data_IF_394547085896
#
_entry.id   IF_394547085896
#
_cell.length_a   1.000
_cell.length_b   1.000
_cell.length_c   1.000
_cell.angle_alpha   90.00
_cell.angle_beta   90.00
_cell.angle_gamma   90.00
#
_symmetry.space_group_name_H-M   'P 1'
#
loop_
_entity.id
_entity.type
_entity.pdbx_description
1 polymer ?
#
# COMPACT_ATOMS: atom_id res chain seq x y z
N UNK A 1 3.69 17.70 25.08
CA UNK A 1 4.01 17.51 23.94
C UNK A 1 2.81 18.38 22.91
N UNK A 2 3.02 19.32 22.43
CA UNK A 2 2.40 20.09 21.37
C UNK A 2 1.32 19.37 20.50
N UNK A 3 0.43 19.24 20.13
CA UNK A 3 -0.16 18.19 19.33
C UNK A 3 0.31 19.18 17.93
N UNK A 4 0.42 20.01 17.41
CA UNK A 4 1.05 20.79 16.50
C UNK A 4 2.09 20.44 15.83
N UNK A 5 2.95 20.19 17.04
CA UNK A 5 4.31 19.50 16.18
C UNK A 5 4.04 18.02 14.98
N UNK A 6 3.37 17.21 16.00
CA UNK A 6 3.10 16.07 15.04
C UNK A 6 2.23 15.98 13.56
N UNK A 7 2.21 17.17 13.38
CA UNK A 7 1.19 17.30 12.36
C UNK A 7 2.13 18.75 11.09
N UNK A 8 2.51 18.65 9.92
CA UNK A 8 2.86 19.12 8.95
C UNK A 8 2.20 20.89 9.07
N UNK A 9 2.81 21.81 8.86
CA UNK A 9 2.16 22.94 8.84
C UNK A 9 1.21 22.94 7.52
N UNK A 10 -0.22 24.51 8.03
CA UNK A 10 -0.44 24.52 6.44
C UNK A 10 0.27 24.86 5.55
N UNK A 11 -0.25 24.88 4.30
CA UNK A 11 0.58 25.82 3.39
C UNK A 11 -0.28 25.60 1.82
N UNK A 12 0.26 26.54 0.78
CA UNK A 12 -0.12 26.46 -0.53
C UNK A 12 0.58 26.02 -1.61
N UNK A 13 0.27 25.04 -2.15
CA UNK A 13 1.20 23.73 -2.49
C UNK A 13 0.44 24.32 -4.35
N UNK A 14 1.49 24.26 -5.35
CA UNK A 14 0.97 23.81 -6.73
C UNK A 14 1.13 21.93 -6.87
N UNK A 15 -0.13 22.23 -7.58
CA UNK A 15 -0.42 20.23 -7.71
C UNK A 15 -0.14 20.39 -9.11
N UNK A 16 1.08 19.60 -9.61
CA UNK A 16 0.95 19.16 -11.04
C UNK A 16 0.47 18.28 -11.85
N UNK A 17 -0.18 17.87 -12.92
CA UNK A 17 -0.84 16.70 -13.11
C UNK A 17 -0.19 16.23 -13.33
N UNK A 18 -0.78 14.51 -12.65
CA UNK A 18 0.11 13.07 -12.61
C UNK A 18 -1.02 12.09 -12.57
N UNK A 19 -0.28 11.02 -12.93
CA UNK A 19 -0.66 10.09 -13.06
C UNK A 19 -0.85 8.89 -11.60
N UNK A 20 -1.52 8.18 -10.98
CA UNK A 20 -1.31 7.86 -9.51
C UNK A 20 -1.87 6.70 -9.60
N UNK A 21 -1.30 5.21 -9.21
CA UNK A 21 -1.60 4.14 -8.85
C UNK A 21 -2.84 4.40 -7.86
N UNK A 22 -4.39 3.85 -8.14
CA UNK A 22 -5.06 3.80 -7.18
C UNK A 22 -5.02 2.80 -6.02
N UNK A 23 -4.61 1.94 -6.18
CA UNK A 23 -4.06 1.33 -4.72
C UNK A 23 -2.42 1.44 -3.91
N UNK A 24 -2.39 1.04 -2.98
CA UNK A 24 -0.86 1.18 -2.67
C UNK A 24 -0.35 -0.45 -2.76
N UNK A 25 1.05 -0.60 -3.13
CA UNK A 25 1.74 -1.83 -2.92
C UNK A 25 2.76 -1.98 -1.65
N UNK A 26 2.92 -2.91 -1.01
CA UNK A 26 3.45 -3.28 0.13
C UNK A 26 4.74 -2.88 -0.53
N UNK A 27 5.95 -2.43 0.23
CA UNK A 27 7.38 -1.88 0.11
C UNK A 27 7.63 -2.76 -0.33
N UNK A 28 8.04 -4.22 0.49
CA UNK A 28 8.83 -4.90 0.50
C UNK A 28 8.52 -6.22 -0.60
N UNK A 29 7.94 -5.68 -1.47
CA UNK A 29 7.01 -7.41 -2.46
C UNK A 29 7.10 -6.52 -3.64
N UNK A 30 8.04 -7.18 -4.78
CA UNK A 30 8.27 -7.17 -6.19
C UNK A 30 6.52 -7.87 -6.49
N UNK A 31 5.83 -7.23 -7.42
CA UNK A 31 4.54 -7.84 -8.01
C UNK A 31 4.84 -8.54 -9.21
N UNK A 32 4.90 -9.65 -9.45
CA UNK A 32 4.88 -10.31 -11.11
C UNK A 32 4.00 -10.25 -11.98
N UNK A 33 2.73 -10.06 -11.49
CA UNK A 33 1.11 -10.40 -11.97
C UNK A 33 0.30 -11.25 -11.04
N UNK A 34 -0.13 -12.18 -11.77
CA UNK A 34 -1.93 -12.75 -11.10
C UNK A 34 -2.02 -13.62 -11.78
N UNK A 35 -2.40 -15.40 -11.26
CA UNK A 35 -2.72 -16.50 -11.47
C UNK A 35 -4.16 -16.70 -11.44
N UNK A 36 -4.92 -16.73 -12.10
CA UNK A 36 -5.88 -17.91 -12.05
C UNK A 36 -6.33 -19.00 -11.06
N UNK A 37 -7.24 -18.94 -10.30
CA UNK A 37 -7.30 -20.54 -9.30
C UNK A 37 -7.84 -21.45 -9.91
N UNK A 38 -8.71 -21.01 -10.93
CA UNK A 38 -9.45 -22.28 -11.72
C UNK A 38 -8.61 -22.99 -12.83
N UNK A 39 -7.83 -21.70 -13.84
CA UNK A 39 -7.28 -22.23 -15.17
C UNK A 39 -5.93 -22.58 -14.72
N UNK A 40 -5.49 -21.69 -13.37
CA UNK A 40 -4.20 -21.84 -13.70
C UNK A 40 -3.08 -20.91 -14.31
N UNK A 41 -3.59 -20.31 -15.17
CA UNK A 41 -3.23 -19.36 -16.35
C UNK A 41 -2.86 -18.14 -15.67
N UNK A 42 -1.17 -17.87 -15.56
CA UNK A 42 -0.37 -16.64 -15.29
C UNK A 42 -0.46 -15.57 -15.85
N UNK A 43 -0.76 -14.39 -15.71
CA UNK A 43 -0.51 -12.83 -16.45
C UNK A 43 0.52 -12.15 -15.62
N UNK A 44 1.32 -11.45 -16.53
CA UNK A 44 2.30 -10.70 -15.86
C UNK A 44 3.85 -11.27 -16.60
N UNK A 45 5.11 -10.67 -15.54
CA UNK A 45 6.28 -10.79 -16.12
C UNK A 45 6.35 -12.24 -16.09
N UNK A 46 6.07 -12.92 -17.40
CA UNK A 46 6.07 -14.78 -17.71
C UNK A 46 7.77 -14.91 -17.40
N UNK A 47 8.70 -14.33 -17.76
CA UNK A 47 10.37 -14.87 -17.35
C UNK A 47 10.64 -14.57 -15.81
N UNK A 48 10.06 -13.70 -14.98
CA UNK A 48 10.54 -13.94 -14.00
C UNK A 48 9.59 -15.03 -12.86
N UNK A 49 8.49 -15.61 -13.60
CA UNK A 49 7.55 -16.25 -13.06
C UNK A 49 8.01 -17.63 -13.45
N UNK A 50 8.48 -17.83 -14.36
CA UNK A 50 8.86 -19.25 -14.98
C UNK A 50 9.58 -19.85 -13.76
N UNK A 51 10.48 -19.15 -13.09
CA UNK A 51 11.76 -19.48 -12.28
C UNK A 51 10.91 -19.99 -10.55
N UNK A 52 9.57 -19.37 -10.27
CA UNK A 52 9.37 -19.75 -9.40
C UNK A 52 7.58 -20.36 -9.29
N UNK A 53 7.44 -20.51 -10.58
CA UNK A 53 6.67 -21.35 -11.07
C UNK A 53 6.12 -22.62 -10.53
N UNK A 54 6.82 -23.86 -10.47
CA UNK A 54 6.70 -24.52 -9.44
C UNK A 54 6.41 -24.83 -8.30
N UNK A 55 6.72 -24.00 -6.99
CA UNK A 55 6.65 -23.46 -6.27
C UNK A 55 4.98 -22.83 -6.22
N UNK A 56 5.08 -21.80 -6.69
CA UNK A 56 3.35 -21.07 -7.06
C UNK A 56 2.41 -22.06 -7.29
N UNK A 57 2.34 -23.22 -7.88
CA UNK A 57 1.85 -24.44 -8.24
C UNK A 57 1.85 -25.23 -6.83
N UNK A 58 2.38 -25.49 -6.29
CA UNK A 58 2.65 -26.40 -5.37
C UNK A 58 1.80 -25.59 -3.82
N UNK A 59 1.98 -24.59 -4.04
CA UNK A 59 1.04 -23.57 -2.53
C UNK A 59 -0.57 -23.50 -3.07
N UNK A 60 -0.70 -23.35 -4.66
CA UNK A 60 -2.07 -23.75 -4.18
C UNK A 60 -2.33 -25.18 -4.41
N UNK A 61 -2.07 -25.86 -4.58
CA UNK A 61 -2.28 -27.48 -4.28
C UNK A 61 -2.49 -27.77 -3.24
N UNK A 62 -1.36 -27.21 -2.07
CA UNK A 62 -1.37 -27.46 -0.78
C UNK A 62 -3.14 -26.80 -0.43
N UNK A 63 -3.42 -25.68 -0.29
CA UNK A 63 -4.70 -25.05 -0.11
C UNK A 63 -5.65 -25.90 -0.76
N UNK A 64 -6.16 -26.36 -2.15
CA UNK A 64 -6.92 -26.95 -2.44
C UNK A 64 -7.15 -28.31 -2.00
N UNK A 65 -6.23 -29.12 -0.61
CA UNK A 65 -6.27 -30.41 -0.49
C UNK A 65 -6.56 -30.21 1.08
N UNK A 66 -6.93 -28.64 1.19
CA UNK A 66 -7.71 -28.69 2.91
C UNK A 66 -9.18 -28.90 2.43
N UNK A 67 -9.31 -29.93 3.30
CA UNK A 67 -10.87 -30.51 3.77
C UNK A 67 -11.81 -30.00 2.55
N UNK A 68 -12.40 -31.08 1.95
CA UNK A 68 -13.70 -30.62 1.21
C UNK A 68 -15.00 -30.28 1.80
N UNK A 69 -14.80 -30.54 2.92
CA UNK A 69 -16.33 -30.17 4.11
C UNK A 69 -16.30 -28.50 4.49
N UNK A 70 -14.90 -27.89 4.27
CA UNK A 70 -14.26 -26.89 5.50
C UNK A 70 -14.99 -25.86 4.28
N UNK A 71 -16.24 -25.35 4.82
CA UNK A 71 -16.57 -24.16 3.67
C UNK A 71 -15.28 -23.01 3.55
N UNK A 72 -14.74 -23.45 3.11
CA UNK A 72 -13.16 -22.48 3.43
C UNK A 72 -13.13 -22.20 2.00
N UNK A 73 -13.36 -20.58 1.73
CA UNK A 73 -12.71 -19.91 0.86
C UNK A 73 -11.51 -20.05 0.37
N UNK A 74 -10.67 -19.29 -0.16
CA UNK A 74 -9.27 -19.35 -0.29
C UNK A 74 -8.71 -18.47 0.42
N UNK A 75 -7.41 -18.65 1.09
CA UNK A 75 -6.83 -18.24 2.21
C UNK A 75 -6.63 -17.00 1.35
N UNK A 76 -6.30 -15.43 2.39
CA UNK A 76 -6.35 -14.17 1.94
C UNK A 76 -4.59 -14.14 1.72
N UNK A 77 -3.89 -14.63 1.74
CA UNK A 77 -2.59 -15.27 1.56
C UNK A 77 -1.55 -16.31 1.90
N UNK A 78 -0.73 -16.48 0.93
CA UNK A 78 0.07 -18.02 1.04
C UNK A 78 1.29 -17.30 1.05
N UNK A 79 2.40 -17.96 1.50
CA UNK A 79 3.76 -17.76 1.70
C UNK A 79 4.22 -19.36 1.65
N UNK A 80 5.54 -18.59 0.76
CA UNK A 80 6.87 -20.07 0.81
C UNK A 80 7.56 -19.53 0.54
N UNK A 81 9.03 -19.15 1.67
CA UNK A 81 10.26 -18.82 1.67
C UNK A 81 10.13 -17.29 0.87
N UNK A 82 10.41 -16.87 -0.15
CA UNK A 82 9.78 -15.39 -0.42
C UNK A 82 8.90 -14.85 -1.47
N UNK A 83 8.21 -16.07 -1.77
CA UNK A 83 7.22 -16.31 -2.37
C UNK A 83 5.67 -15.74 -1.70
N UNK A 84 4.80 -15.37 -2.03
CA UNK A 84 3.79 -14.42 -1.43
C UNK A 84 2.91 -14.29 -2.72
N UNK A 85 2.00 -15.13 -2.21
CA UNK A 85 0.55 -14.97 -3.15
C UNK A 85 -0.60 -14.23 -2.40
N UNK A 86 -1.57 -13.23 -2.77
CA UNK A 86 -2.37 -12.26 -1.68
C UNK A 86 -3.95 -12.55 -2.97
N UNK A 87 -4.58 -12.93 -1.88
CA UNK A 87 -5.80 -12.73 -2.88
C UNK A 87 -6.39 -11.69 -3.38
N UNK A 88 -6.28 -11.77 -4.45
CA UNK A 88 -6.98 -10.50 -5.32
C UNK A 88 -8.26 -10.34 -5.90
N UNK A 89 -8.60 -11.58 -5.54
CA UNK A 89 -10.00 -11.41 -6.30
C UNK A 89 -10.80 -13.16 -6.09
N UNK A 90 -12.01 -12.78 -5.75
CA UNK A 90 -12.52 -14.74 -5.94
C UNK A 90 -11.73 -15.63 -6.69
N UNK A 91 -11.08 -15.51 -7.70
CA UNK A 91 -11.16 -15.71 -9.12
C UNK A 91 -9.82 -15.58 -9.29
N UNK A 92 -8.75 -14.92 -8.30
CA UNK A 92 -7.20 -14.25 -8.82
C UNK A 92 -5.89 -14.71 -7.52
N UNK A 93 -5.17 -14.90 -7.26
CA UNK A 93 -3.94 -14.62 -6.88
C UNK A 93 -3.29 -13.88 -7.36
N UNK A 94 -2.65 -12.76 -6.65
CA UNK A 94 -1.61 -11.85 -6.86
C UNK A 94 0.00 -12.43 -6.66
N UNK A 95 1.14 -12.70 -7.64
CA UNK A 95 1.51 -13.52 -7.50
C UNK A 95 3.36 -12.21 -7.23
N UNK A 96 3.68 -12.41 -6.30
CA UNK A 96 4.71 -11.12 -5.02
C UNK A 96 5.84 -12.17 -4.94
N UNK A 97 7.06 -11.24 -5.06
CA UNK A 97 8.56 -12.15 -4.75
C UNK A 97 9.00 -10.94 -3.65
N UNK A 98 8.92 -11.15 -2.47
CA UNK A 98 9.48 -10.59 -1.27
C UNK A 98 10.74 -10.50 -1.16
N UNK A 99 11.39 -9.03 -1.07
CA UNK A 99 12.73 -8.42 -1.13
C UNK A 99 13.13 -7.99 0.08
N UNK A 100 14.61 -8.19 0.21
CA UNK A 100 14.87 -7.19 1.55
C UNK A 100 15.91 -6.58 0.79
N UNK A 101 14.76 -4.97 0.57
CA UNK A 101 15.70 -4.42 -0.46
C UNK A 101 15.25 -3.09 0.31
N UNK A 102 15.98 -1.68 -0.03
CA UNK A 102 16.43 -0.60 1.04
C UNK A 102 15.60 0.23 0.24
N UNK A 103 14.73 1.78 0.33
CA UNK A 103 14.08 2.63 -0.26
C UNK A 103 14.78 3.54 -1.17
N UNK A 104 15.77 2.97 -1.47
CA UNK A 104 17.08 3.62 -2.42
C UNK A 104 16.83 2.43 -3.68
N UNK A 105 16.72 1.40 -3.59
CA UNK A 105 16.57 0.34 -4.04
C UNK A 105 15.40 0.33 -5.32
N UNK A 106 13.95 0.62 -3.95
CA UNK A 106 12.65 0.68 -4.48
C UNK A 106 12.91 1.84 -5.56
N UNK A 107 12.86 3.32 -5.09
CA UNK A 107 13.43 4.37 -6.04
C UNK A 107 13.86 4.40 -7.51
N UNK A 108 14.89 3.55 -7.14
CA UNK A 108 15.94 2.89 -8.36
C UNK A 108 15.09 2.19 -9.44
N UNK A 109 14.14 1.36 -9.03
CA UNK A 109 13.17 0.31 -9.72
C UNK A 109 12.01 1.07 -10.12
N UNK A 110 11.68 1.98 -9.15
CA UNK A 110 10.37 2.92 -10.23
C UNK A 110 10.80 3.70 -10.88
N UNK A 111 12.08 4.46 -10.88
CA UNK A 111 12.98 5.37 -12.18
C UNK A 111 13.00 4.53 -13.22
N UNK A 112 13.59 3.39 -13.32
CA UNK A 112 13.82 3.10 -14.46
C UNK A 112 12.06 2.50 -15.36
N UNK A 113 10.99 2.65 -14.64
CA UNK A 113 9.43 2.82 -15.21
C UNK A 113 9.00 3.94 -15.49
N UNK A 114 9.95 4.92 -15.41
CA UNK A 114 9.10 6.58 -15.21
C UNK A 114 8.17 6.82 -14.08
N UNK A 115 8.09 6.10 -12.78
CA UNK A 115 7.60 6.45 -11.98
C UNK A 115 8.16 6.95 -10.55
N UNK A 116 7.72 7.39 -9.75
CA UNK A 116 7.90 7.88 -8.31
C UNK A 116 7.59 7.62 -7.31
N UNK A 117 8.35 8.06 -5.97
CA UNK A 117 7.18 7.96 -5.00
C UNK A 117 6.68 9.55 -4.98
N UNK A 118 5.64 9.69 -4.33
CA UNK A 118 5.23 11.24 -4.27
C UNK A 118 5.66 11.76 -3.29
N UNK A 119 5.76 13.65 -3.48
CA UNK A 119 6.23 14.36 -2.33
C UNK A 119 5.30 14.30 -1.15
N UNK A 120 5.86 14.70 -0.21
CA UNK A 120 4.89 15.36 1.06
C UNK A 120 3.91 15.61 0.59
N UNK A 121 3.64 16.53 0.09
CA UNK A 121 2.68 17.67 -0.28
C UNK A 121 2.11 17.25 -1.17
N UNK A 122 2.33 16.03 -2.66
CA UNK A 122 1.61 15.33 -3.19
C UNK A 122 0.90 14.18 -2.57
N UNK A 123 1.53 13.32 -1.72
CA UNK A 123 0.95 12.64 -0.46
C UNK A 123 -0.01 12.68 0.23
N UNK A 124 -0.01 14.38 0.87
CA UNK A 124 -1.18 14.78 1.88
C UNK A 124 -2.57 15.42 1.09
N UNK A 125 -2.31 16.20 -0.42
CA UNK A 125 -3.16 16.49 -1.64
C UNK A 125 -3.81 15.06 -1.63
N UNK A 126 -3.16 13.57 -2.21
CA UNK A 126 -3.71 12.37 -2.27
C UNK A 126 -4.68 12.03 -1.28
N UNK A 127 -4.52 11.84 -0.73
CA UNK A 127 -4.74 11.36 1.16
C UNK A 127 -6.37 11.87 1.34
N UNK A 128 -5.99 13.25 1.63
CA UNK A 128 -7.05 14.01 1.81
C UNK A 128 -7.93 14.28 1.11
N UNK A 129 -7.53 14.01 -0.40
CA UNK A 129 -8.75 14.09 -1.56
C UNK A 129 -8.92 15.55 -1.59
N UNK A 130 -7.79 16.71 -1.69
CA UNK A 130 -8.20 17.81 -1.76
C UNK A 130 -8.98 18.66 -0.50
N UNK A 131 -9.07 17.89 0.25
CA UNK A 131 -10.21 18.95 1.57
C UNK A 131 -9.10 19.22 2.75
N UNK A 132 -9.77 19.95 3.06
CA UNK A 132 -9.02 20.88 4.66
C UNK A 132 -9.41 20.34 5.42
N UNK A 133 -9.57 19.07 6.05
CA UNK A 133 -10.37 18.53 6.88
C UNK A 133 -8.65 17.92 7.42
N UNK A 134 -8.52 17.47 8.91
CA UNK A 134 -7.69 16.78 9.77
C UNK A 134 -8.07 15.77 9.50
N UNK A 135 -8.60 14.48 8.83
CA UNK A 135 -9.28 13.11 8.57
C UNK A 135 -9.07 13.47 7.14
N UNK A 136 -9.39 12.58 6.60
CA UNK A 136 -9.77 12.04 5.02
C UNK A 136 -11.54 11.39 5.51
N UNK A 137 -11.78 11.25 6.78
CA UNK A 137 -13.24 10.89 6.87
C UNK A 137 -13.68 12.26 7.04
N UNK A 138 -12.76 13.40 7.90
CA UNK A 138 -13.88 14.72 8.27
C UNK A 138 -12.80 15.10 9.44
N UNK A 139 -13.50 15.87 10.37
CA UNK A 139 -12.53 16.65 11.71
C UNK A 139 -12.97 15.63 13.11
N UNK A 140 -14.10 14.85 12.58
CA UNK A 140 -14.27 13.66 14.12
C UNK A 140 -14.24 12.54 13.93
N UNK A 141 -13.23 11.79 15.15
CA UNK A 141 -13.20 10.34 14.72
C UNK A 141 -14.65 9.39 15.04
N UNK A 142 -15.21 8.65 13.97
CA UNK A 142 -16.34 7.83 14.13
C UNK A 142 -16.06 7.01 15.25
N UNK A 143 -17.04 6.26 15.55
CA UNK A 143 -17.01 5.27 16.21
C UNK A 143 -16.35 3.76 16.18
N UNK A 144 -16.50 3.33 14.99
CA UNK A 144 -15.80 2.42 14.23
C UNK A 144 -14.69 3.21 13.00
N UNK A 145 -13.85 2.74 12.66
CA UNK A 145 -13.08 3.12 11.62
C UNK A 145 -13.31 2.65 10.75
N UNK A 146 -13.74 2.80 9.35
CA UNK A 146 -13.82 2.05 8.29
C UNK A 146 -12.85 1.38 7.91
N UNK A 147 -12.85 0.17 6.76
CA UNK A 147 -11.30 -0.27 6.61
C UNK A 147 -10.81 0.58 5.58
N UNK A 148 -11.82 1.09 5.09
CA UNK A 148 -11.28 2.12 3.75
C UNK A 148 -12.00 3.24 3.66
N UNK A 149 -11.21 4.29 3.23
CA UNK A 149 -11.81 5.53 3.05
C UNK A 149 -12.33 5.79 1.66
N UNK A 150 -13.64 6.22 1.34
CA UNK A 150 -14.04 6.84 -0.01
C UNK A 150 -12.86 8.14 -0.53
N UNK A 151 -12.42 8.53 -2.23
CA UNK A 151 -11.50 9.53 -1.97
C UNK A 151 -12.03 10.22 -3.24
N UNK A 152 -12.34 11.05 -3.38
CA UNK A 152 -12.55 12.37 -4.22
C UNK A 152 -11.96 11.84 -5.79
N UNK A 153 -10.67 11.54 -5.42
CA UNK A 153 -9.51 10.87 -6.65
C UNK A 153 -9.71 9.41 -7.14
N UNK A 154 -10.73 8.71 -6.48
CA UNK A 154 -10.30 7.11 -7.23
C UNK A 154 -9.65 6.32 -6.28
N UNK A 155 -9.11 6.76 -5.11
CA UNK A 155 -7.76 6.13 -4.48
C UNK A 155 -8.24 5.06 -3.44
N UNK A 156 -8.00 4.00 -3.15
CA UNK A 156 -7.96 3.31 -2.25
C UNK A 156 -7.58 3.37 -0.93
N UNK A 157 -7.64 4.16 0.18
CA UNK A 157 -7.00 4.69 1.34
C UNK A 157 -7.41 4.08 2.22
N UNK A 158 -6.25 2.96 2.76
CA UNK A 158 -6.37 1.96 3.60
C UNK A 158 -6.47 2.98 5.08
N UNK A 159 -7.55 2.94 6.14
CA UNK A 159 -7.34 3.81 7.47
C UNK A 159 -6.51 3.11 8.41
N UNK A 160 -6.19 1.40 8.59
CA UNK A 160 -5.24 1.09 9.45
C UNK A 160 -3.82 0.89 8.53
N UNK A 161 -2.89 1.61 8.70
CA UNK A 161 -1.72 1.42 7.70
C UNK A 161 -0.22 1.43 8.95
N UNK A 162 0.15 0.10 8.98
CA UNK A 162 0.93 -0.30 10.87
C UNK A 162 2.33 0.28 9.84
N UNK A 163 2.46 0.45 8.46
CA UNK A 163 3.51 1.24 8.62
C UNK A 163 4.04 2.22 7.28
N UNK A 164 2.76 2.87 7.39
CA UNK A 164 2.25 4.12 6.69
C UNK A 164 2.76 4.18 4.93
N UNK A 165 2.24 5.14 4.41
CA UNK A 165 3.07 4.70 2.76
C UNK A 165 4.26 5.80 2.75
N UNK A 166 5.47 5.25 2.06
CA UNK A 166 6.69 6.10 1.69
C UNK A 166 6.75 7.15 0.61
N UNK A 167 6.71 8.02 1.49
CA UNK A 167 6.89 9.41 0.46
C UNK A 167 8.39 9.44 0.34
N UNK A 168 8.80 10.81 -0.93
CA UNK A 168 10.21 10.98 -1.20
C UNK A 168 10.99 11.16 -0.11
N UNK A 169 10.41 11.74 1.12
CA UNK A 169 11.34 12.35 1.92
C UNK A 169 11.55 11.33 3.14
N UNK A 170 12.51 11.48 3.84
CA UNK A 170 12.49 10.33 5.05
C UNK A 170 11.77 11.06 6.20
N UNK A 171 10.51 10.88 6.08
CA UNK A 171 9.45 11.31 6.78
C UNK A 171 8.36 10.03 7.05
N UNK A 172 8.03 9.39 8.12
CA UNK A 172 6.77 8.21 8.39
C UNK A 172 5.49 8.90 8.45
N UNK A 173 4.83 8.74 7.78
CA UNK A 173 3.55 9.37 7.26
C UNK A 173 2.16 8.68 8.07
N UNK A 174 2.72 7.86 8.72
CA UNK A 174 1.67 6.96 9.74
C UNK A 174 2.11 6.28 10.71
N UNK A 175 1.98 5.81 11.59
CA UNK A 175 2.01 4.28 12.96
C UNK A 175 1.38 3.59 12.85
N UNK A 176 1.30 2.68 13.66
CA UNK A 176 0.52 1.43 14.08
C UNK A 176 -0.47 1.90 15.15
N UNK A 177 -1.26 2.25 15.13
CA UNK A 177 -2.37 2.34 16.00
C UNK A 177 -2.71 1.03 17.05
N UNK A 178 -2.61 1.45 18.32
CA UNK A 178 -2.83 0.98 19.90
C UNK A 178 -4.48 0.26 19.32
N UNK A 179 -4.67 -0.45 20.05
CA UNK A 179 -6.35 -1.05 20.30
C UNK A 179 -7.16 -0.35 20.60
N UNK A 180 -7.33 0.75 21.31
CA UNK A 180 -7.71 2.13 21.83
C UNK A 180 -6.98 3.45 21.91
N UNK A 181 -7.26 3.68 20.40
CA UNK A 181 -6.51 4.90 20.39
C UNK A 181 -6.81 6.09 20.87
N UNK A 182 -6.33 6.80 21.44
CA UNK A 182 -6.15 8.21 22.45
C UNK A 182 -6.26 9.44 21.51
N UNK A 183 -6.80 10.34 21.63
CA UNK A 183 -7.21 11.55 20.38
C UNK A 183 -5.82 11.87 20.01
N UNK A 184 -4.59 11.61 21.03
CA UNK A 184 -3.25 12.23 20.58
C UNK A 184 -2.71 11.02 19.43
N UNK A 185 -3.29 9.63 19.51
CA UNK A 185 -2.34 8.22 18.59
C UNK A 185 -3.20 8.19 17.51
N UNK A 186 -5.15 8.77 17.62
CA UNK A 186 -5.94 9.23 16.60
C UNK A 186 -5.35 10.11 15.43
N UNK A 187 -4.19 11.00 15.90
CA UNK A 187 -3.32 12.31 14.78
C UNK A 187 -2.82 10.72 13.82
N UNK A 188 -1.95 9.93 14.39
CA UNK A 188 -1.48 9.33 12.96
C UNK A 188 -2.36 8.85 11.90
N UNK A 189 -3.79 8.98 11.69
CA UNK A 189 -4.96 8.59 11.02
C UNK A 189 -5.20 10.34 9.65
N UNK A 190 -4.37 11.06 10.53
CA UNK A 190 -4.17 12.33 9.77
C UNK A 190 -3.34 12.19 8.61
N UNK A 191 -3.48 12.51 7.07
CA UNK A 191 -2.62 12.57 5.74
C UNK A 191 -1.75 13.37 6.25
N UNK A 192 -1.76 14.57 7.45
CA UNK A 192 -0.99 15.94 7.84
C UNK A 192 -0.06 14.86 9.03
N UNK A 193 -0.36 14.32 9.13
CA UNK A 193 0.71 12.98 10.36
C UNK A 193 1.93 13.19 10.09
N UNK A 194 3.19 13.30 10.72
CA UNK A 194 4.25 13.45 10.43
C UNK A 194 5.27 13.20 11.73
N UNK A 195 6.49 12.17 11.49
CA UNK A 195 7.22 11.63 12.62
C UNK A 195 8.36 11.92 11.76
N UNK A 196 9.92 11.96 12.50
CA UNK A 196 10.85 11.44 12.50
C UNK A 196 11.46 9.87 12.24
N UNK A 197 11.93 9.80 11.42
CA UNK A 197 12.42 8.32 11.26
C UNK A 197 12.43 7.66 10.08
N UNK A 198 12.97 6.46 9.48
CA UNK A 198 13.03 5.54 8.52
C UNK A 198 11.70 5.48 8.33
N UNK A 199 10.68 4.86 7.60
CA UNK A 199 9.80 4.05 7.39
C UNK A 199 10.12 2.44 7.36
N UNK A 200 9.59 1.45 8.20
CA UNK A 200 10.03 -0.29 8.20
C UNK A 200 9.57 -0.88 6.99
N UNK A 201 10.32 -1.01 5.67
CA UNK A 201 9.99 -1.79 3.96
C UNK A 201 8.99 -2.82 4.35
N UNK A 202 9.14 -3.69 5.61
CA UNK A 202 8.29 -5.05 5.62
C UNK A 202 7.36 -4.58 5.52
N UNK A 203 6.59 -3.66 6.16
CA UNK A 203 5.20 -2.80 6.62
C UNK A 203 4.39 -1.92 5.67
N UNK A 204 5.49 -1.63 5.46
CA UNK A 204 5.52 -0.13 4.46
C UNK A 204 4.56 -0.57 3.17
N UNK A 205 3.69 0.36 3.06
CA UNK A 205 3.29 0.30 1.12
C UNK A 205 4.04 1.36 0.96
N UNK A 206 3.53 1.62 -0.26
CA UNK A 206 4.17 2.76 -1.74
C UNK A 206 2.97 2.69 -2.39
N UNK A 207 2.51 4.32 -3.02
CA UNK A 207 1.80 4.69 -4.02
C UNK A 207 3.21 5.23 -5.40
N UNK A 208 2.75 4.83 -6.24
CA UNK A 208 3.55 5.56 -7.15
C UNK A 208 3.44 6.69 -8.07
N UNK A 209 3.70 7.53 -8.75
CA UNK A 209 3.09 8.75 -9.15
C UNK A 209 3.77 8.84 -10.53
N UNK A 210 3.61 9.65 -11.53
CA UNK A 210 4.21 10.16 -13.18
C UNK A 210 3.39 11.60 -13.09
N UNK A 211 4.67 12.43 -13.19
CA UNK A 211 3.85 13.64 -13.79
C UNK A 211 3.71 13.57 -15.29
N UNK A 212 2.82 14.22 -15.88
CA UNK A 212 1.94 14.53 -16.64
C UNK A 212 2.59 15.91 -17.80
N UNK A 213 2.93 15.93 -18.88
CA UNK A 213 3.69 17.06 -19.16
C UNK A 213 1.71 16.96 -19.93
N UNK A 214 1.42 18.21 -19.81
CA UNK A 214 0.58 18.75 -20.65
C UNK A 214 1.09 19.73 -21.75
N UNK A 215 1.65 19.45 -23.04
CA UNK A 215 2.01 20.51 -23.66
C UNK A 215 0.98 21.11 -24.54
#
# INVERSE_FOLDING_TARGET
TDLTQALSPQREVAMPPMLVATKATPANEEILGRISLTTRIFKGNHMRYAAIRAQVLHLLDRQGSLDPFAQSGWAASLTSGNIKLRLASAHHYQVSIVKSWQKADLIKSLSFFGFRLPTQDQYEYLQSGGRQSLFAFGNTLPPQLPRYLPNPFGLTIPVERAGGELIAEDIQKSTALPAQPSAKTALALSPFYQSEGAADLTVASYRRVATVTVN
#
